data_IF_080036491867
#
_entry.id   IF_080036491867
#
_cell.length_a   1.000
_cell.length_b   1.000
_cell.length_c   1.000
_cell.angle_alpha   90.00
_cell.angle_beta   90.00
_cell.angle_gamma   90.00
#
_symmetry.space_group_name_H-M   'P 1'
#
loop_
_entity.id
_entity.type
_entity.pdbx_description
1 polymer ?
#
# COMPACT_ATOMS: atom_id res chain seq x y z
N UNK A 1 26.87 13.27 -0.31
CA UNK A 1 25.65 13.62 0.30
C UNK A 1 26.14 14.58 1.05
N UNK A 2 25.37 16.14 1.14
CA UNK A 2 25.98 17.04 1.92
C UNK A 2 24.52 16.62 3.11
N UNK A 3 25.15 17.19 4.27
CA UNK A 3 24.58 16.92 5.49
C UNK A 3 23.32 18.07 5.69
N UNK A 4 23.02 19.01 4.46
CA UNK A 4 21.58 19.74 4.32
C UNK A 4 20.52 18.90 3.35
N UNK A 5 21.14 18.31 2.34
CA UNK A 5 20.79 17.11 1.23
C UNK A 5 20.06 16.00 2.62
N UNK A 6 21.01 15.08 3.65
CA UNK A 6 20.58 14.48 4.20
C UNK A 6 19.66 14.86 5.31
N UNK A 7 19.35 15.40 5.97
CA UNK A 7 18.21 16.37 6.47
C UNK A 7 17.07 16.29 6.28
N UNK A 8 17.36 17.47 4.66
CA UNK A 8 16.05 17.00 3.75
C UNK A 8 15.55 15.93 3.20
N UNK A 9 16.31 14.65 2.83
CA UNK A 9 15.50 13.50 2.66
C UNK A 9 15.21 12.86 4.20
N UNK A 10 15.64 13.11 5.45
CA UNK A 10 15.10 12.57 6.16
C UNK A 10 14.00 13.29 7.26
N UNK A 11 14.11 14.46 6.16
CA UNK A 11 12.40 15.59 6.60
C UNK A 11 11.40 14.97 5.92
N UNK A 12 11.73 14.92 4.23
CA UNK A 12 10.51 14.26 3.73
C UNK A 12 10.27 13.12 3.80
N UNK A 13 10.67 11.94 4.51
CA UNK A 13 10.23 10.66 4.94
C UNK A 13 9.68 10.25 6.13
N UNK A 14 10.34 11.36 7.22
CA UNK A 14 9.75 11.15 7.85
C UNK A 14 7.98 12.24 7.78
N UNK A 15 7.95 13.44 7.10
CA UNK A 15 6.74 13.89 6.94
C UNK A 15 5.41 12.75 6.01
N UNK A 16 6.48 12.02 4.83
CA UNK A 16 5.13 11.05 4.19
C UNK A 16 4.86 10.02 5.65
N UNK A 17 5.58 9.63 6.32
CA UNK A 17 5.04 8.48 7.64
C UNK A 17 3.78 9.48 8.16
N UNK A 18 4.03 11.00 8.03
CA UNK A 18 2.97 11.37 9.31
C UNK A 18 1.65 11.53 8.32
N UNK A 19 2.26 11.58 6.74
CA UNK A 19 0.97 11.91 6.63
C UNK A 19 -0.11 10.64 5.72
N UNK A 20 0.59 9.49 5.90
CA UNK A 20 0.05 8.57 5.46
C UNK A 20 -0.67 7.88 6.53
N UNK A 21 0.16 7.92 7.94
CA UNK A 21 -0.71 7.73 9.47
C UNK A 21 -1.89 8.83 9.59
N UNK A 22 -1.87 9.83 9.41
CA UNK A 22 -2.97 10.78 9.47
C UNK A 22 -4.18 11.03 8.54
N UNK A 23 -3.73 10.32 7.28
CA UNK A 23 -4.78 9.62 6.34
C UNK A 23 -5.44 8.61 6.21
N UNK A 24 -4.58 7.74 6.90
CA UNK A 24 -5.18 6.33 8.00
C UNK A 24 -6.13 6.70 9.21
N UNK A 25 -6.16 7.30 10.03
CA UNK A 25 -6.61 7.81 10.65
C UNK A 25 -7.61 8.40 10.61
N UNK A 26 -7.87 9.19 9.67
CA UNK A 26 -9.16 9.92 9.03
C UNK A 26 -10.07 8.83 8.16
N UNK A 27 -9.34 7.85 7.25
CA UNK A 27 -10.22 7.03 6.72
C UNK A 27 -10.68 5.47 7.41
N UNK A 28 -10.37 5.92 9.08
CA UNK A 28 -10.66 4.74 9.91
C UNK A 28 -11.88 5.34 10.46
N UNK A 29 -12.06 6.40 11.13
CA UNK A 29 -13.00 7.58 11.61
C UNK A 29 -13.86 7.42 10.60
N UNK A 30 -13.67 7.71 9.20
CA UNK A 30 -15.11 8.13 8.40
C UNK A 30 -15.39 6.47 8.29
N UNK A 31 -14.73 5.48 8.11
CA UNK A 31 -15.34 4.20 8.37
C UNK A 31 -16.34 3.85 9.09
N UNK A 32 -15.94 4.44 10.24
CA UNK A 32 -16.58 3.98 11.57
C UNK A 32 -17.71 4.87 11.65
N UNK A 33 -17.98 5.97 11.63
CA UNK A 33 -19.13 6.87 11.18
C UNK A 33 -19.81 6.23 10.08
N UNK A 34 -19.58 5.96 8.91
CA UNK A 34 -20.34 5.23 7.93
C UNK A 34 -20.98 3.70 8.71
N UNK A 35 -20.60 3.05 9.48
CA UNK A 35 -21.03 2.46 10.08
C UNK A 35 -21.71 2.32 10.93
N UNK A 36 -21.62 3.62 11.90
CA UNK A 36 -22.48 4.24 12.52
C UNK A 36 -24.12 4.11 11.95
N UNK A 37 -23.70 5.36 10.58
CA UNK A 37 -25.15 6.00 10.19
C UNK A 37 -25.45 4.72 9.51
N UNK A 38 -25.37 4.16 9.18
CA UNK A 38 -25.75 3.30 8.08
C UNK A 38 -26.08 1.92 9.38
N UNK A 39 -26.09 1.44 9.75
CA UNK A 39 -26.21 0.80 11.04
C UNK A 39 -27.34 -0.41 10.63
N UNK A 40 -28.00 0.25 10.11
CA UNK A 40 -29.60 -0.27 9.08
C UNK A 40 -29.44 -0.90 7.96
N UNK A 41 -28.86 -0.73 7.17
CA UNK A 41 -28.82 -1.05 6.00
C UNK A 41 -27.88 -2.59 5.52
N UNK A 42 -28.20 -2.96 4.51
CA UNK A 42 -27.66 -4.53 4.19
C UNK A 42 -26.19 -3.83 4.56
N UNK A 43 -25.29 -5.11 4.92
CA UNK A 43 -23.61 -4.90 5.37
C UNK A 43 -22.56 -5.29 4.11
N UNK A 44 -23.57 -5.40 2.91
CA UNK A 44 -22.29 -5.36 1.92
C UNK A 44 -22.48 -4.23 1.57
N UNK A 45 -23.50 -3.60 1.53
CA UNK A 45 -23.82 -2.33 1.13
C UNK A 45 -22.94 -1.41 2.25
N UNK A 46 -23.08 -1.38 3.36
CA UNK A 46 -22.14 -0.47 4.37
C UNK A 46 -20.92 -0.76 3.79
N UNK A 47 -20.23 -1.99 3.88
CA UNK A 47 -18.67 -2.08 3.56
C UNK A 47 -18.32 -1.55 2.51
N UNK A 48 -19.32 -1.94 1.31
CA UNK A 48 -18.60 -1.05 -0.09
C UNK A 48 -18.41 0.25 0.18
N UNK A 49 -19.54 1.23 0.73
CA UNK A 49 -19.03 2.49 1.18
C UNK A 49 -17.71 3.03 1.81
N UNK A 50 -17.85 1.83 2.77
CA UNK A 50 -16.79 2.22 3.48
C UNK A 50 -15.22 2.45 3.03
N UNK A 51 -15.38 0.83 2.08
CA UNK A 51 -14.28 0.82 1.24
C UNK A 51 -14.16 1.98 0.47
N UNK A 52 -15.16 2.14 -0.48
CA UNK A 52 -15.05 3.28 -1.29
C UNK A 52 -14.14 4.53 -0.57
N UNK A 53 -15.41 5.05 0.73
CA UNK A 53 -14.87 6.37 1.53
C UNK A 53 -13.06 6.35 1.96
N UNK A 54 -12.65 5.09 2.05
CA UNK A 54 -11.28 4.57 2.38
C UNK A 54 -10.44 5.29 1.67
N UNK A 55 -10.60 4.49 0.24
CA UNK A 55 -9.91 4.50 -1.08
C UNK A 55 -9.97 6.34 -1.33
N UNK A 56 -10.80 7.06 -1.33
CA UNK A 56 -11.30 8.44 -1.83
C UNK A 56 -10.11 9.32 -0.65
N UNK A 57 -10.34 8.69 0.24
CA UNK A 57 -9.34 9.39 1.82
C UNK A 57 -8.23 9.28 1.81
N UNK A 58 -7.68 7.69 1.68
CA UNK A 58 -6.39 7.34 2.01
C UNK A 58 -5.23 7.90 0.67
N UNK A 59 -5.80 7.41 -0.82
CA UNK A 59 -5.04 7.63 -1.82
C UNK A 59 -5.69 8.93 -2.43
N UNK A 60 -7.05 9.68 -3.08
CA UNK A 60 -7.15 10.67 -2.98
C UNK A 60 -6.50 11.82 -2.18
N UNK A 61 -7.16 11.94 -0.90
CA UNK A 61 -6.16 13.29 -0.19
C UNK A 61 -4.59 13.02 -0.25
N UNK A 62 -4.41 12.11 0.44
CA UNK A 62 -2.94 11.54 0.94
C UNK A 62 -2.09 11.85 -0.37
N UNK A 63 -2.52 11.08 -1.65
CA UNK A 63 -1.34 11.37 -2.87
C UNK A 63 -1.54 13.02 -2.89
N UNK A 64 -2.54 13.57 -2.91
CA UNK A 64 -2.73 15.34 -2.99
C UNK A 64 -1.75 15.76 -2.15
N UNK A 65 -1.77 15.54 -0.75
CA UNK A 65 -1.12 16.58 0.20
C UNK A 65 0.12 15.70 -0.44
N UNK A 66 0.85 14.48 -0.29
CA UNK A 66 2.48 14.27 -0.24
C UNK A 66 2.96 14.72 -1.58
N UNK A 67 2.00 15.08 -2.59
CA UNK A 67 2.66 15.48 -3.85
C UNK A 67 3.05 16.89 -3.73
N UNK A 68 1.66 18.02 -3.32
CA UNK A 68 1.96 19.61 -3.16
C UNK A 68 3.16 19.49 -2.26
N UNK A 69 3.03 18.84 -0.79
CA UNK A 69 4.29 19.05 0.02
C UNK A 69 5.81 18.72 -0.57
N UNK A 70 6.05 17.58 -1.54
CA UNK A 70 7.15 17.19 -2.10
C UNK A 70 7.28 17.95 -3.19
N UNK A 71 6.39 19.47 -3.37
CA UNK A 71 6.43 19.30 -5.00
C UNK A 71 6.95 18.78 -6.29
N UNK A 72 6.23 17.57 -5.69
CA UNK A 72 5.52 16.62 -7.10
C UNK A 72 5.04 17.46 -8.08
N UNK A 73 5.23 17.36 -9.04
CA UNK A 73 4.50 17.49 -10.38
C UNK A 73 4.42 16.06 -11.02
N UNK A 74 3.31 16.18 -11.61
CA UNK A 74 2.67 14.82 -12.59
C UNK A 74 3.52 14.73 -13.69
N UNK A 75 4.16 13.91 -13.88
CA UNK A 75 4.99 13.70 -14.81
C UNK A 75 4.79 12.53 -15.74
N UNK A 76 3.83 11.77 -16.54
CA UNK A 76 3.53 11.57 -17.66
C UNK A 76 4.46 10.18 -18.32
N UNK A 77 5.80 10.47 -18.29
CA UNK A 77 6.44 9.92 -18.48
C UNK A 77 6.86 8.87 -17.37
N UNK A 78 6.31 8.71 -16.21
CA UNK A 78 6.28 7.81 -15.53
C UNK A 78 5.54 6.50 -16.00
N UNK A 79 4.54 6.77 -16.93
CA UNK A 79 3.96 5.86 -17.30
C UNK A 79 4.41 5.20 -18.54
N UNK A 80 5.63 5.42 -19.37
CA UNK A 80 6.52 5.40 -20.53
C UNK A 80 6.39 3.37 -20.03
N UNK A 81 6.48 2.77 -21.35
CA UNK A 81 6.22 0.89 -21.44
C UNK A 81 7.35 1.07 -20.92
N UNK A 82 7.85 -0.11 -19.98
CA UNK A 82 9.00 -0.40 -19.33
C UNK A 82 10.23 -1.07 -20.26
N UNK A 83 11.35 -0.59 -19.75
CA UNK A 83 12.18 -0.73 -20.54
C UNK A 83 12.97 -2.63 -19.74
N UNK A 84 13.03 -3.18 -20.33
CA UNK A 84 13.63 -4.25 -19.89
C UNK A 84 12.86 -5.54 -19.16
N UNK A 85 11.30 -5.45 -19.25
CA UNK A 85 10.07 -6.45 -19.05
C UNK A 85 10.27 -7.57 -18.51
N UNK A 86 11.03 -8.21 -19.41
CA UNK A 86 11.33 -9.59 -19.06
C UNK A 86 12.46 -10.10 -17.76
N UNK A 87 13.23 -8.85 -17.46
CA UNK A 87 14.22 -9.09 -16.57
C UNK A 87 13.76 -8.26 -15.32
N UNK A 88 12.45 -7.82 -15.30
CA UNK A 88 11.58 -7.08 -14.36
C UNK A 88 11.12 -8.19 -13.58
N UNK A 89 10.16 -9.40 -14.32
CA UNK A 89 9.34 -10.25 -14.26
C UNK A 89 10.56 -11.91 -13.64
N UNK A 90 11.18 -11.25 -14.14
CA UNK A 90 12.32 -12.35 -13.60
C UNK A 90 12.92 -12.24 -11.72
N UNK A 91 12.62 -10.81 -11.68
CA UNK A 91 13.47 -10.62 -10.07
C UNK A 91 11.89 -10.27 -9.37
N UNK A 92 11.19 -10.41 -10.08
CA UNK A 92 9.43 -10.15 -9.51
C UNK A 92 9.40 -11.43 -8.57
N UNK A 93 9.13 -12.46 -9.75
CA UNK A 93 8.71 -13.51 -9.01
C UNK A 93 9.52 -14.45 -7.97
N UNK A 94 11.07 -14.63 -7.98
CA UNK A 94 11.06 -14.72 -6.81
C UNK A 94 11.35 -13.92 -5.21
N UNK A 95 11.13 -12.76 -5.95
CA UNK A 95 11.27 -11.50 -4.54
C UNK A 95 9.39 -11.54 -3.60
N UNK A 96 8.31 -11.89 -4.69
CA UNK A 96 7.16 -12.25 -4.58
C UNK A 96 6.86 -13.53 -3.47
N UNK A 97 7.54 -14.32 -3.77
CA UNK A 97 7.61 -15.50 -3.06
C UNK A 97 8.39 -16.08 -1.72
N UNK A 98 9.54 -14.60 -1.82
CA UNK A 98 10.22 -14.14 -0.38
C UNK A 98 9.04 -13.62 0.03
N UNK A 99 8.28 -12.93 -0.29
CA UNK A 99 7.24 -12.08 0.70
C UNK A 99 6.20 -13.30 1.05
N UNK A 100 5.60 -14.24 0.29
CA UNK A 100 4.69 -14.98 0.87
C UNK A 100 5.53 -15.81 2.20
N UNK A 101 6.47 -16.44 1.83
CA UNK A 101 7.64 -16.81 2.88
C UNK A 101 7.73 -16.44 4.19
N UNK A 102 7.94 -14.62 4.27
CA UNK A 102 8.16 -14.21 5.26
C UNK A 102 6.61 -13.70 6.18
N UNK A 103 5.33 -13.68 5.15
CA UNK A 103 4.06 -13.47 5.52
C UNK A 103 3.95 -15.18 6.09
N UNK A 104 4.00 -16.40 5.85
CA UNK A 104 4.21 -17.60 6.28
C UNK A 104 4.52 -17.25 8.23
N UNK A 105 6.10 -17.23 8.00
CA UNK A 105 6.58 -17.04 9.07
C UNK A 105 5.75 -16.25 10.58
N UNK A 106 5.48 -15.20 9.57
CA UNK A 106 4.82 -14.24 10.78
C UNK A 106 4.13 -14.43 11.32
N UNK A 107 2.95 -15.04 10.64
CA UNK A 107 2.05 -15.83 10.85
C UNK A 107 2.01 -16.92 11.80
N UNK A 108 3.05 -17.87 11.76
CA UNK A 108 3.56 -18.53 12.55
C UNK A 108 3.75 -18.23 14.18
N UNK A 109 5.15 -17.64 13.89
CA UNK A 109 5.42 -16.80 14.94
C UNK A 109 4.11 -16.33 15.90
N UNK A 110 3.19 -15.36 15.27
CA UNK A 110 2.00 -14.96 15.98
C UNK A 110 1.69 -16.01 16.90
N UNK A 111 1.09 -17.18 15.84
CA UNK A 111 0.64 -18.17 16.59
C UNK A 111 1.18 -19.12 17.40
N UNK A 112 2.69 -19.69 17.60
CA UNK A 112 3.28 -20.11 18.96
C UNK A 112 3.35 -18.86 20.04
N UNK A 113 3.54 -17.67 19.49
CA UNK A 113 3.99 -16.77 20.60
C UNK A 113 2.64 -16.10 21.10
N UNK A 114 2.15 -15.72 20.59
CA UNK A 114 0.66 -15.18 20.77
C UNK A 114 -0.21 -15.83 21.51
N UNK A 115 -0.52 -17.20 20.99
CA UNK A 115 -1.96 -18.33 21.08
C UNK A 115 -2.92 -17.53 20.26
N UNK A 116 -2.87 -16.79 19.99
CA UNK A 116 -3.26 -15.42 18.85
C UNK A 116 -4.33 -16.51 17.71
N UNK A 117 -5.25 -16.95 18.22
CA UNK A 117 -6.46 -17.60 16.61
C UNK A 117 -6.57 -16.45 16.04
N UNK A 118 -6.82 -15.15 16.61
CA UNK A 118 -7.88 -14.17 15.60
C UNK A 118 -6.26 -13.48 15.17
N UNK A 119 -5.71 -13.23 15.13
CA UNK A 119 -4.90 -12.91 14.49
C UNK A 119 -4.40 -13.55 13.14
N UNK A 120 -4.95 -14.69 13.02
CA UNK A 120 -4.62 -15.97 11.46
C UNK A 120 -6.19 -15.62 10.90
N UNK A 121 -7.31 -15.60 11.91
CA UNK A 121 -8.55 -15.25 11.35
C UNK A 121 -8.80 -13.99 11.26
N UNK A 122 -8.05 -12.33 11.26
CA UNK A 122 -8.37 -11.36 11.14
C UNK A 122 -7.22 -11.34 9.37
N UNK A 123 -6.72 -12.50 9.21
CA UNK A 123 -5.85 -12.28 7.92
C UNK A 123 -6.27 -13.32 6.93
N UNK A 124 -7.15 -13.90 7.38
CA UNK A 124 -7.85 -15.00 6.07
C UNK A 124 -9.26 -14.62 6.43
N UNK A 125 -10.03 -14.32 7.21
CA UNK A 125 -11.47 -14.26 7.31
C UNK A 125 -11.63 -13.26 6.42
N UNK A 126 -11.17 -12.03 5.71
CA UNK A 126 -11.58 -11.10 4.96
C UNK A 126 -11.44 -11.90 3.64
N UNK A 127 -10.84 -12.88 3.30
CA UNK A 127 -10.62 -13.37 1.94
C UNK A 127 -11.96 -14.69 2.16
N UNK A 128 -12.26 -15.45 2.99
CA UNK A 128 -13.16 -16.31 3.43
C UNK A 128 -14.76 -16.29 3.59
N UNK A 129 -14.51 -14.66 4.12
CA UNK A 129 -16.25 -14.45 4.87
C UNK A 129 -16.70 -13.97 3.49
N UNK A 130 -15.63 -13.25 2.66
CA UNK A 130 -16.29 -12.22 1.57
C UNK A 130 -16.81 -13.40 0.14
N UNK A 131 -16.38 -14.54 0.36
CA UNK A 131 -16.52 -15.84 -0.96
C UNK A 131 -18.34 -16.45 -0.21
N UNK A 132 -18.40 -16.54 0.88
CA UNK A 132 -19.32 -17.00 1.20
C UNK A 132 -20.60 -16.48 1.22
N UNK A 133 -21.56 -16.87 0.64
CA UNK A 133 -23.57 -15.89 1.03
C UNK A 133 -23.10 -14.66 0.29
N UNK A 134 -22.38 -14.24 -0.06
CA UNK A 134 -21.84 -12.88 -0.98
C UNK A 134 -22.57 -12.51 -2.80
N UNK A 135 -23.34 -11.89 -3.03
CA UNK A 135 -23.82 -11.82 -4.12
C UNK A 135 -22.51 -11.28 -5.08
N UNK A 136 -22.59 -12.25 -6.38
CA UNK A 136 -22.14 -11.78 -7.70
C UNK A 136 -21.54 -10.34 -7.96
N UNK A 137 -22.28 -9.15 -8.00
CA UNK A 137 -21.64 -7.57 -7.71
C UNK A 137 -20.95 -7.44 -6.69
N UNK A 138 -21.15 -8.11 -5.82
CA UNK A 138 -19.79 -7.45 -4.09
C UNK A 138 -18.55 -8.27 -4.59
N UNK A 139 -18.44 -9.40 -4.96
CA UNK A 139 -17.74 -10.08 -5.31
C UNK A 139 -17.04 -9.21 -6.79
N UNK A 140 -17.53 -9.08 -7.50
CA UNK A 140 -17.14 -7.91 -8.86
C UNK A 140 -16.63 -6.79 -8.34
N UNK A 141 -17.00 -6.14 -7.26
CA UNK A 141 -16.64 -4.48 -6.94
C UNK A 141 -15.85 -5.04 -5.88
N UNK A 142 -15.68 -6.12 -5.46
CA UNK A 142 -14.11 -6.60 -4.34
C UNK A 142 -13.10 -6.45 -5.51
N UNK A 143 -13.12 -7.28 -6.54
CA UNK A 143 -12.50 -7.79 -7.35
C UNK A 143 -11.60 -6.72 -8.14
N UNK A 144 -12.66 -5.30 -8.76
CA UNK A 144 -12.07 -4.02 -9.13
C UNK A 144 -11.55 -3.27 -8.15
N UNK A 145 -11.96 -3.09 -7.14
CA UNK A 145 -11.28 -2.62 -5.64
C UNK A 145 -9.56 -2.99 -5.41
N UNK A 146 -9.27 -4.14 -5.70
CA UNK A 146 -8.00 -4.78 -4.65
C UNK A 146 -7.29 -5.31 -5.79
N UNK A 147 -7.96 -5.53 -7.49
CA UNK A 147 -7.36 -5.56 -8.30
C UNK A 147 -6.61 -4.57 -9.16
N UNK A 148 -7.38 -3.71 -9.20
CA UNK A 148 -6.99 -2.63 -10.20
C UNK A 148 -7.19 -1.37 -9.63
N UNK A 149 -8.02 -1.38 -9.01
CA UNK A 149 -7.96 0.28 -8.27
C UNK A 149 -6.97 0.80 -7.24
N UNK A 150 -6.71 -0.13 -6.21
CA UNK A 150 -5.68 -0.10 -5.47
C UNK A 150 -4.11 -0.55 -5.67
N UNK A 151 -3.97 -1.17 -6.82
CA UNK A 151 -2.33 -1.42 -6.88
C UNK A 151 -2.35 0.00 -7.42
N UNK A 152 -3.46 0.79 -8.39
CA UNK A 152 -2.54 1.81 -9.18
C UNK A 152 -2.33 2.87 -8.43
N UNK A 153 -3.53 3.19 -7.61
CA UNK A 153 -3.25 4.33 -6.38
C UNK A 153 -2.04 4.19 -5.53
N UNK A 154 -2.17 2.99 -5.16
CA UNK A 154 -0.68 2.44 -4.30
C UNK A 154 1.09 2.64 -5.38
N UNK A 155 0.53 2.16 -6.88
CA UNK A 155 2.03 2.16 -7.64
C UNK A 155 2.21 3.77 -7.99
N UNK A 156 1.39 4.63 -7.91
CA UNK A 156 1.60 6.13 -8.06
C UNK A 156 1.65 7.20 -7.11
N UNK A 157 0.97 6.20 -5.56
CA UNK A 157 1.46 7.55 -4.72
C UNK A 157 2.88 6.89 -4.21
N UNK A 158 3.38 5.44 -4.29
CA UNK A 158 4.61 5.20 -3.81
C UNK A 158 5.76 5.23 -4.34
N UNK A 159 5.52 4.74 -5.49
CA UNK A 159 6.67 4.84 -6.37
C UNK A 159 6.67 6.02 -7.41
N UNK A 160 5.38 6.63 -7.84
CA UNK A 160 5.12 7.30 -8.82
C UNK A 160 6.11 8.92 -7.38
N UNK A 161 4.86 9.04 -6.38
CA UNK A 161 5.25 10.80 -5.91
C UNK A 161 6.63 10.17 -4.50
N UNK A 162 6.28 9.31 -3.76
CA UNK A 162 7.27 9.03 -2.44
C UNK A 162 8.93 8.90 -3.39
N UNK A 163 8.36 7.35 -3.42
CA UNK A 163 10.03 7.13 -4.34
C UNK A 163 10.50 8.49 -5.55
N UNK A 164 9.97 8.76 -6.61
CA UNK A 164 10.66 9.56 -7.36
C UNK A 164 11.32 10.38 -6.68
N UNK A 165 10.39 11.48 -5.53
CA UNK A 165 10.51 12.53 -4.62
C UNK A 165 12.04 12.52 -3.98
N UNK A 166 12.43 11.33 -3.19
CA UNK A 166 13.05 10.42 -2.77
C UNK A 166 14.64 10.32 -3.78
N UNK A 167 14.95 9.98 -4.55
CA UNK A 167 15.73 9.40 -5.47
C UNK A 167 17.06 10.44 -6.05
N UNK A 168 16.67 11.88 -5.93
CA UNK A 168 17.82 12.40 -5.54
C UNK A 168 18.59 12.41 -4.54
N UNK A 169 17.97 11.52 -2.96
CA UNK A 169 18.99 11.33 -2.03
C UNK A 169 19.78 10.06 -2.09
N UNK A 170 19.57 9.09 -2.94
CA UNK A 170 20.06 8.15 -3.37
C UNK A 170 18.77 7.01 -3.94
N UNK A 171 18.96 6.36 -4.28
CA UNK A 171 18.48 4.98 -5.10
C UNK A 171 17.51 4.23 -3.78
N UNK A 172 18.34 3.73 -3.36
CA UNK A 172 18.45 2.96 -2.18
C UNK A 172 17.80 2.71 -1.27
N UNK A 173 17.93 4.46 -1.14
CA UNK A 173 17.27 5.57 0.35
C UNK A 173 15.76 5.48 -0.22
N UNK A 174 15.32 5.64 -1.30
CA UNK A 174 14.23 5.93 -1.61
C UNK A 174 13.35 4.24 -2.05
N UNK A 175 14.10 3.65 -2.42
CA UNK A 175 13.27 2.31 -2.56
C UNK A 175 12.84 2.08 -1.13
N UNK A 176 14.20 1.72 0.02
CA UNK A 176 14.08 1.56 1.34
C UNK A 176 12.56 1.90 1.78
N UNK A 177 12.97 3.54 1.89
CA UNK A 177 11.49 4.34 1.90
C UNK A 177 10.30 4.77 1.74
N UNK A 178 9.97 4.10 0.71
CA UNK A 178 8.58 4.06 -0.45
C UNK A 178 8.07 2.77 0.29
N UNK A 179 9.28 1.75 -0.19
CA UNK A 179 8.77 0.64 1.29
C UNK A 179 8.18 0.39 2.50
N UNK A 180 8.70 1.10 3.19
CA UNK A 180 8.50 1.44 4.56
C UNK A 180 7.22 1.97 4.18
N UNK A 181 6.51 3.22 3.52
CA UNK A 181 5.48 4.02 3.60
C UNK A 181 4.89 3.13 3.27
N UNK A 182 5.02 1.87 2.24
CA UNK A 182 3.99 1.11 1.98
C UNK A 182 3.12 -0.20 2.88
N UNK A 183 4.71 -0.43 3.28
CA UNK A 183 4.09 -1.37 4.54
C UNK A 183 3.12 -0.81 5.72
N UNK A 184 3.57 0.11 6.30
CA UNK A 184 2.79 0.88 6.85
C UNK A 184 1.60 1.39 6.65
N UNK A 185 1.19 2.05 5.40
CA UNK A 185 -0.56 2.00 4.76
C UNK A 185 -1.23 0.74 5.16
N UNK A 186 -1.07 -0.23 5.10
CA UNK A 186 -1.57 -1.27 5.43
C UNK A 186 -2.01 -1.37 6.40
N UNK A 187 -2.06 -1.08 7.58
CA UNK A 187 -2.27 -0.74 9.20
C UNK A 187 -2.06 -1.94 9.91
N UNK A 188 -1.71 -3.21 9.25
CA UNK A 188 -1.58 -4.10 10.21
C UNK A 188 -0.22 -4.57 10.42
N UNK A 189 0.02 -5.24 11.45
CA UNK A 189 1.06 -5.63 11.27
C UNK A 189 1.87 -6.76 11.02
N UNK A 190 1.22 -7.64 10.84
CA UNK A 190 1.26 -9.39 9.79
C UNK A 190 1.08 -9.26 8.55
N UNK A 191 0.58 -8.18 7.95
CA UNK A 191 0.92 -7.85 6.53
C UNK A 191 2.02 -6.69 6.19
N UNK A 192 2.20 -5.76 7.09
CA UNK A 192 3.62 -5.13 7.20
C UNK A 192 5.16 -5.55 6.86
N UNK A 193 5.25 -6.51 7.11
CA UNK A 193 6.57 -7.47 6.68
C UNK A 193 6.62 -7.91 4.93
N UNK A 194 5.08 -8.71 4.92
CA UNK A 194 5.17 -9.20 3.16
C UNK A 194 5.13 -7.59 2.47
N UNK A 195 4.00 -6.70 2.48
CA UNK A 195 4.13 -5.49 1.88
C UNK A 195 5.60 -4.77 1.79
N UNK A 196 6.05 -4.65 2.60
CA UNK A 196 7.71 -3.99 2.83
C UNK A 196 8.36 -4.59 1.86
N UNK A 197 8.42 -6.28 1.88
CA UNK A 197 9.23 -7.08 1.22
C UNK A 197 8.58 -6.68 -0.68
N UNK A 198 7.59 -6.50 -0.76
CA UNK A 198 6.74 -6.51 -1.83
C UNK A 198 7.26 -5.13 -2.20
N UNK A 199 7.21 -4.38 -1.46
CA UNK A 199 7.26 -2.69 -1.66
C UNK A 199 9.11 -2.37 -2.17
N UNK A 200 9.62 -3.32 -1.86
CA UNK A 200 11.22 -3.15 -1.98
C UNK A 200 11.10 -3.81 -3.69
N UNK A 201 10.38 -5.20 -3.84
CA UNK A 201 10.68 -5.59 -5.34
C UNK A 201 10.11 -4.41 -5.54
N UNK A 202 9.08 -4.05 -5.98
CA UNK A 202 8.14 -2.91 -6.75
C UNK A 202 9.22 -1.76 -6.80
N UNK A 203 9.49 -0.94 -6.00
CA UNK A 203 10.54 -0.03 -5.78
C UNK A 203 11.95 -0.65 -6.35
N UNK A 204 12.67 -1.78 -6.75
CA UNK A 204 13.71 -2.38 -7.54
C UNK A 204 12.97 -1.86 -8.64
N UNK A 205 12.04 -2.87 -8.99
CA UNK A 205 11.50 -3.26 -10.61
C UNK A 205 11.25 -1.64 -11.07
N UNK A 206 10.66 -0.40 -10.39
CA UNK A 206 10.34 0.78 -10.84
C UNK A 206 12.11 1.65 -11.31
N UNK A 207 12.89 1.30 -10.11
CA UNK A 207 14.15 1.79 -10.67
C UNK A 207 14.87 1.26 -11.61
N UNK A 208 14.44 -0.35 -12.10
CA UNK A 208 15.50 -0.75 -13.14
C UNK A 208 14.93 -0.62 -14.80
N UNK A 209 13.40 -0.74 -14.33
CA UNK A 209 12.71 -0.30 -15.64
C UNK A 209 12.58 1.60 -16.06
N UNK A 210 12.71 2.09 -15.09
CA UNK A 210 12.39 3.73 -14.97
C UNK A 210 10.70 3.80 -15.42
N UNK A 211 9.66 2.81 -14.95
CA UNK A 211 8.23 2.89 -15.39
C UNK A 211 7.54 2.49 -13.71
N UNK A 212 6.07 3.04 -13.76
CA UNK A 212 5.38 2.26 -12.84
C UNK A 212 4.44 1.64 -13.45
N UNK A 213 4.46 1.38 -14.60
CA UNK A 213 3.84 -0.04 -15.15
C UNK A 213 4.45 -1.31 -15.31
#
# INVERSE_FOLDING_TARGET
>A
MCAADFKSACGKAGLALIIIFAARCIADAAAWLIGTVMSGCDSQIVSSVQSLSSIIILYGLAIAVTARVFGYRFDKTVYKKPKRLGKAISWFVPMYGAGQIANIIVLAVSFLLIHNQSAVEDTLTPIVSSGTGSGAWYLAFLFIQMVILAPLFEEYWFRGVIQTSLMPYGNGFAILVSALCFGMAHGNIHQFCYTFIVGICLGYVRYATGSIM
#
